data_IF_283235613563
#
_entry.id   IF_283235613563
#
_cell.length_a   1.000
_cell.length_b   1.000
_cell.length_c   1.000
_cell.angle_alpha   90.00
_cell.angle_beta   90.00
_cell.angle_gamma   90.00
#
_symmetry.space_group_name_H-M   'P 1'
#
loop_
_entity.id
_entity.type
_entity.pdbx_description
1 polymer ?
#
# COMPACT_ATOMS: atom_id res chain seq x y z
N UNK A 1 7.31 -9.94 0.44
CA UNK A 1 5.91 -10.34 0.82
C UNK A 1 6.58 -11.76 0.60
N UNK A 2 6.40 -12.23 -0.88
CA UNK A 2 6.79 -13.21 -1.58
C UNK A 2 7.79 -14.42 -0.70
N UNK A 3 9.05 -14.25 -0.74
CA UNK A 3 9.94 -14.71 -0.26
C UNK A 3 9.58 -15.10 1.61
N UNK A 4 8.26 -13.91 1.94
CA UNK A 4 8.41 -15.07 3.65
C UNK A 4 6.94 -16.04 3.63
N UNK A 5 6.84 -16.13 2.39
CA UNK A 5 5.90 -17.12 2.56
C UNK A 5 6.54 -18.43 1.64
N UNK A 6 7.47 -18.11 1.38
CA UNK A 6 8.41 -19.07 0.25
C UNK A 6 8.03 -19.22 -0.59
N UNK A 7 7.37 -18.55 -1.62
CA UNK A 7 6.63 -18.38 -2.82
C UNK A 7 7.89 -17.37 -3.68
N UNK A 8 8.57 -18.30 -5.25
CA UNK A 8 9.53 -17.76 -5.82
C UNK A 8 8.69 -16.72 -7.20
N UNK A 9 8.56 -15.62 -7.28
CA UNK A 9 8.61 -14.67 -8.29
C UNK A 9 9.58 -14.78 -9.27
N UNK A 10 9.40 -14.57 -10.19
CA UNK A 10 10.41 -14.36 -11.37
C UNK A 10 9.89 -13.27 -12.33
N UNK A 11 8.62 -13.04 -12.22
CA UNK A 11 8.37 -11.64 -12.58
C UNK A 11 7.50 -10.70 -12.00
N UNK A 12 7.24 -9.25 -12.01
CA UNK A 12 6.78 -8.12 -11.49
C UNK A 12 6.34 -7.35 -12.05
N UNK A 13 5.02 -7.08 -12.25
CA UNK A 13 3.92 -5.78 -13.22
C UNK A 13 3.38 -5.07 -12.23
N UNK A 14 3.65 -3.77 -12.37
CA UNK A 14 2.99 -2.20 -11.63
C UNK A 14 1.70 -2.36 -12.77
N UNK A 15 0.70 -2.12 -12.33
CA UNK A 15 -0.55 -1.15 -12.54
C UNK A 15 -0.87 0.03 -11.76
N UNK A 16 -0.79 0.79 -12.44
CA UNK A 16 -1.03 2.30 -11.18
C UNK A 16 -2.97 2.90 -12.49
N UNK A 17 -3.61 3.03 -11.52
CA UNK A 17 -4.62 3.83 -11.98
C UNK A 17 -4.61 5.45 -10.91
N UNK A 18 -4.95 6.36 -11.73
CA UNK A 18 -4.64 7.69 -11.27
C UNK A 18 -6.52 7.99 -10.63
N UNK A 19 -6.74 8.78 -9.71
CA UNK A 19 -8.05 9.29 -9.49
C UNK A 19 -7.88 10.89 -9.29
N UNK A 20 -8.62 11.90 -10.04
CA UNK A 20 -8.53 13.49 -10.49
C UNK A 20 -9.72 13.73 -9.46
N UNK A 21 -9.41 15.01 -8.85
CA UNK A 21 -10.43 15.72 -7.95
C UNK A 21 -11.57 16.51 -8.93
N UNK A 22 -12.90 16.40 -8.92
CA UNK A 22 -13.43 16.82 -9.80
C UNK A 22 -13.83 18.30 -9.66
N UNK A 23 -13.35 18.42 -8.46
CA UNK A 23 -14.08 19.96 -8.11
C UNK A 23 -13.02 20.59 -7.03
N UNK A 24 -12.65 21.75 -6.81
CA UNK A 24 -11.72 22.35 -6.00
C UNK A 24 -11.86 21.51 -4.33
N UNK A 25 -10.94 21.10 -3.72
CA UNK A 25 -10.65 20.89 -2.21
C UNK A 25 -9.88 21.82 -1.22
N UNK A 26 -10.25 22.08 -0.12
CA UNK A 26 -9.42 22.43 0.98
C UNK A 26 -9.38 21.19 2.25
N UNK A 27 -8.49 20.87 2.45
CA UNK A 27 -8.16 19.90 3.53
C UNK A 27 -7.57 20.30 4.87
N UNK A 28 -7.64 22.29 5.20
CA UNK A 28 -7.02 22.66 6.01
C UNK A 28 -5.60 22.70 5.55
N UNK A 29 -5.10 21.41 5.49
CA UNK A 29 -3.03 21.09 5.19
C UNK A 29 -3.02 21.30 3.83
N UNK A 30 -4.07 21.34 3.13
CA UNK A 30 -3.57 20.93 1.71
C UNK A 30 -4.65 21.61 0.57
N UNK A 31 -4.86 22.57 -0.49
CA UNK A 31 -5.60 22.13 -1.51
C UNK A 31 -5.28 21.81 -2.55
N UNK A 32 -6.51 21.23 -3.23
CA UNK A 32 -6.77 20.43 -4.27
C UNK A 32 -7.34 20.62 -5.25
N UNK A 33 -6.56 21.42 -6.26
CA UNK A 33 -7.83 22.06 -7.22
C UNK A 33 -8.46 21.11 -8.03
N UNK A 34 -9.62 21.04 -8.27
CA UNK A 34 -9.90 20.42 -9.60
C UNK A 34 -9.01 19.89 -10.69
N UNK A 35 -9.03 18.76 -11.40
CA UNK A 35 -8.46 18.10 -12.38
C UNK A 35 -6.74 17.84 -11.97
N UNK A 36 -6.40 18.05 -10.43
CA UNK A 36 -5.33 17.20 -10.23
C UNK A 36 -5.70 16.04 -9.63
N UNK A 37 -4.05 15.33 -9.57
CA UNK A 37 -4.33 13.82 -9.24
C UNK A 37 -4.96 13.86 -7.47
N UNK A 38 -6.08 13.07 -6.60
CA UNK A 38 -5.86 13.30 -5.62
C UNK A 38 -6.13 11.79 -4.91
N UNK A 39 -5.89 10.47 -6.01
CA UNK A 39 -5.87 9.53 -5.24
C UNK A 39 -4.58 8.12 -6.73
N UNK A 40 -4.68 7.32 -5.70
CA UNK A 40 -3.71 6.38 -6.67
C UNK A 40 -3.83 4.92 -6.06
N UNK A 41 -4.41 4.24 -7.02
CA UNK A 41 -4.42 2.52 -6.92
C UNK A 41 -3.35 2.24 -7.51
N UNK A 42 -2.58 1.41 -6.48
CA UNK A 42 -1.42 1.16 -7.36
C UNK A 42 -1.45 -0.87 -6.86
N UNK A 43 -1.22 -1.62 -8.10
CA UNK A 43 -1.16 -3.21 -8.26
C UNK A 43 -0.11 -3.85 -8.15
N UNK A 44 0.91 -4.57 -7.72
CA UNK A 44 1.55 -5.51 -8.04
C UNK A 44 1.00 -6.66 -8.14
N UNK A 45 1.49 -7.22 -9.59
CA UNK A 45 1.08 -8.71 -9.58
C UNK A 45 2.63 -9.29 -9.84
N UNK A 46 2.89 -10.72 -8.71
CA UNK A 46 3.97 -11.08 -9.33
C UNK A 46 3.44 -12.47 -9.81
N UNK A 47 4.33 -12.93 -10.62
CA UNK A 47 3.95 -14.14 -11.28
C UNK A 47 5.09 -15.15 -11.17
N UNK A 48 5.30 -16.59 -11.97
CA UNK A 48 6.03 -17.43 -11.11
C UNK A 48 5.50 -17.96 -12.85
N UNK A 49 6.33 -18.43 -13.60
CA UNK A 49 6.27 -19.12 -15.26
C UNK A 49 4.88 -18.70 -15.93
N UNK A 50 5.03 -17.00 -15.79
CA UNK A 50 3.78 -16.94 -17.05
C UNK A 50 2.74 -16.81 -16.10
N UNK A 51 2.01 -17.75 -14.87
CA UNK A 51 1.13 -17.50 -13.96
C UNK A 51 1.10 -16.22 -12.78
N UNK A 52 -0.03 -15.52 -12.83
CA UNK A 52 -0.22 -14.82 -11.08
C UNK A 52 -0.01 -15.82 -10.01
N UNK A 53 0.97 -15.57 -9.12
CA UNK A 53 0.69 -15.92 -7.69
C UNK A 53 0.60 -15.09 -6.35
N UNK A 54 0.39 -13.83 -6.32
CA UNK A 54 0.31 -12.98 -5.94
C UNK A 54 0.23 -11.50 -6.34
N UNK A 55 -0.68 -11.04 -5.67
CA UNK A 55 -1.22 -9.69 -6.13
C UNK A 55 -1.02 -8.71 -4.43
N UNK A 56 -0.33 -7.77 -4.39
CA UNK A 56 -0.35 -6.81 -3.74
C UNK A 56 -1.16 -5.13 -4.31
N UNK A 57 -2.36 -4.80 -3.67
CA UNK A 57 -3.04 -3.75 -4.05
C UNK A 57 -2.86 -3.11 -3.13
N UNK A 58 -2.60 -1.52 -3.22
CA UNK A 58 -2.55 -0.30 -2.32
C UNK A 58 -3.57 0.57 -2.89
N UNK A 59 -4.14 1.65 -2.36
CA UNK A 59 -5.18 2.56 -2.44
C UNK A 59 -5.06 3.57 -1.60
N UNK A 60 -4.61 4.27 -2.12
CA UNK A 60 -4.33 6.19 -1.00
C UNK A 60 -5.14 7.02 -1.90
N UNK A 61 -5.83 7.67 -1.36
CA UNK A 61 -6.73 8.60 -1.65
C UNK A 61 -6.77 10.26 -0.31
N UNK A 62 -6.21 11.41 -1.44
CA UNK A 62 -6.95 12.56 -0.23
C UNK A 62 -8.25 13.02 -0.29
N UNK A 63 -9.15 13.05 1.04
CA UNK A 63 -10.15 12.98 1.36
C UNK A 63 -11.32 11.59 0.54
N UNK A 64 -12.23 11.47 2.06
CA UNK A 64 -13.16 10.60 1.99
C UNK A 64 -14.57 11.07 0.10
N UNK A 65 -13.94 11.59 -0.62
CA UNK A 65 -15.12 11.83 -1.38
C UNK A 65 -14.46 12.16 -2.60
N UNK A 66 -13.62 11.28 -3.03
CA UNK A 66 -13.32 11.64 -4.64
C UNK A 66 -14.64 11.56 -5.35
N UNK A 67 -15.20 12.60 -6.23
CA UNK A 67 -15.81 12.52 -7.19
C UNK A 67 -15.28 11.71 -8.49
N UNK A 68 -14.79 10.59 -8.29
CA UNK A 68 -14.27 9.79 -9.05
C UNK A 68 -15.40 8.96 -10.17
N UNK A 69 -15.16 8.74 -11.73
CA UNK A 69 -15.69 7.68 -12.31
C UNK A 69 -15.47 6.80 -12.07
N UNK A 70 -14.16 6.28 -11.73
CA UNK A 70 -13.40 5.45 -11.26
C UNK A 70 -13.86 4.32 -10.16
N UNK A 71 -14.08 5.24 -9.21
CA UNK A 71 -14.60 5.29 -7.67
C UNK A 71 -15.25 3.30 -7.82
N UNK A 72 -16.25 3.25 -8.23
CA UNK A 72 -16.57 1.72 -8.22
C UNK A 72 -15.75 0.77 -8.70
N UNK A 73 -14.46 0.80 -9.28
CA UNK A 73 -13.75 0.03 -9.58
C UNK A 73 -12.26 -0.02 -8.71
N UNK A 74 -12.48 0.81 -7.84
CA UNK A 74 -11.37 0.38 -6.23
C UNK A 74 -11.98 -0.02 -5.45
N UNK A 75 -11.70 -1.23 -4.65
CA UNK A 75 -12.05 -2.20 -3.77
C UNK A 75 -12.14 -1.73 -2.29
N UNK A 76 -11.27 -0.99 -2.46
CA UNK A 76 -10.94 -0.34 -0.77
C UNK A 76 -10.42 1.00 -1.15
N UNK A 77 -11.12 2.36 -0.36
CA UNK A 77 -11.11 3.70 -0.06
C UNK A 77 -9.34 3.81 -0.16
N UNK A 78 -8.95 3.61 1.31
CA UNK A 78 -7.49 3.50 1.52
C UNK A 78 -7.01 2.29 2.71
N UNK A 79 -5.56 1.32 2.00
CA UNK A 79 -5.24 0.38 2.36
C UNK A 79 -4.92 -0.29 1.71
N UNK A 80 -5.10 -1.71 2.27
CA UNK A 80 -4.11 -2.60 1.14
C UNK A 80 -4.99 -3.89 0.71
N UNK A 81 -4.83 -4.73 -0.36
CA UNK A 81 -5.25 -6.01 -0.53
C UNK A 81 -4.44 -6.93 -1.13
N UNK A 82 -4.55 -7.80 -0.63
CA UNK A 82 -3.37 -8.91 -0.65
C UNK A 82 -3.87 -10.42 -1.16
N UNK A 83 -3.77 -10.73 -2.40
CA UNK A 83 -4.22 -11.92 -2.82
C UNK A 83 -3.20 -13.05 -2.72
N UNK A 84 -3.12 -14.01 -2.80
CA UNK A 84 -2.10 -15.39 -2.61
C UNK A 84 -3.10 -16.31 -3.50
N UNK A 85 -2.66 -16.46 -4.52
CA UNK A 85 -2.99 -18.03 -5.34
C UNK A 85 -2.39 -19.29 -4.82
N UNK A 86 -2.81 -20.47 -4.19
CA UNK A 86 -2.50 -21.19 -3.70
C UNK A 86 -3.91 -22.43 -2.81
N UNK A 87 -3.55 -23.59 -2.15
CA UNK A 87 -4.38 -24.60 -1.33
C UNK A 87 -4.15 -24.28 0.07
N UNK A 88 -4.85 -23.10 0.52
CA UNK A 88 -5.93 -22.43 0.14
C UNK A 88 -5.94 -21.26 -0.58
N UNK A 89 -6.32 -20.47 -1.20
CA UNK A 89 -6.40 -19.41 -1.74
C UNK A 89 -6.60 -18.49 -0.57
N UNK A 90 -5.99 -17.21 -0.05
CA UNK A 90 -5.71 -16.37 0.82
C UNK A 90 -5.78 -14.90 0.26
N UNK A 91 -7.03 -14.44 0.66
CA UNK A 91 -7.48 -12.80 0.55
C UNK A 91 -7.42 -12.22 2.29
N UNK A 92 -6.37 -11.13 1.67
CA UNK A 92 -5.98 -10.22 3.14
C UNK A 92 -6.37 -9.35 3.09
N UNK A 93 -7.14 -8.28 3.61
CA UNK A 93 -7.63 -6.86 3.51
C UNK A 93 -7.41 -6.32 4.49
N UNK A 94 -6.70 -5.04 4.61
CA UNK A 94 -6.74 -4.11 6.01
C UNK A 94 -6.52 -2.64 5.63
N UNK A 95 -7.23 -2.24 6.11
CA UNK A 95 -7.82 -0.54 6.30
C UNK A 95 -6.95 0.44 7.22
N UNK A 96 -7.06 1.23 7.51
CA UNK A 96 -6.84 2.12 8.36
C UNK A 96 -8.00 3.05 8.38
N UNK A 97 -8.89 3.14 9.43
CA UNK A 97 -9.60 3.67 10.18
C UNK A 97 -9.21 4.33 11.07
N UNK A 98 -9.16 5.81 11.02
CA UNK A 98 -8.87 6.51 12.56
C UNK A 98 -10.20 6.90 13.43
N UNK A 99 -9.55 6.87 14.55
CA UNK A 99 -10.57 6.88 15.82
C UNK A 99 -11.39 7.95 15.68
N UNK A 100 -10.51 9.14 15.06
CA UNK A 100 -11.29 10.43 14.70
C UNK A 100 -10.58 11.27 13.79
N UNK A 101 -10.61 12.02 12.76
CA UNK A 101 -10.38 12.59 11.40
C UNK A 101 -9.36 13.52 11.74
N UNK A 102 -9.33 14.31 13.11
CA UNK A 102 -9.04 15.07 13.09
C UNK A 102 -7.37 14.48 13.74
N UNK A 103 -7.06 13.43 14.50
CA UNK A 103 -6.36 12.68 15.12
C UNK A 103 -5.61 11.80 14.58
N UNK A 104 -5.67 11.72 13.18
CA UNK A 104 -5.23 10.32 12.07
C UNK A 104 -3.64 10.99 11.39
N UNK A 105 -2.73 10.37 12.45
CA UNK A 105 -1.57 10.52 12.17
C UNK A 105 -1.01 9.56 11.34
N UNK A 106 -0.81 9.63 9.93
CA UNK A 106 -0.53 8.73 8.85
C UNK A 106 1.07 8.49 9.45
N UNK A 107 1.28 9.34 9.44
CA UNK A 107 3.37 9.51 9.76
C UNK A 107 3.50 8.38 10.67
N UNK A 108 2.63 7.94 11.95
CA UNK A 108 3.14 7.07 12.64
C UNK A 108 3.34 5.62 11.89
N UNK A 109 2.09 5.32 11.14
CA UNK A 109 2.35 4.14 10.59
C UNK A 109 2.89 3.44 9.72
N UNK A 110 3.70 5.53 8.81
CA UNK A 110 5.11 4.65 8.25
C UNK A 110 6.18 4.73 9.09
N UNK A 111 6.74 5.61 9.71
CA UNK A 111 7.73 5.63 10.61
C UNK A 111 8.28 4.90 11.50
N UNK A 112 7.01 3.91 12.35
CA UNK A 112 7.42 3.16 13.34
C UNK A 112 8.07 1.83 12.80
N UNK A 113 7.85 1.37 11.57
CA UNK A 113 8.49 0.02 11.18
C UNK A 113 10.14 0.65 11.37
N UNK A 114 10.50 2.01 10.69
CA UNK A 114 11.51 2.33 10.85
C UNK A 114 12.34 2.81 12.26
N UNK A 115 11.57 3.04 13.09
CA UNK A 115 12.44 3.00 14.10
C UNK A 115 12.26 1.82 15.21
N UNK A 116 11.25 0.89 14.98
CA UNK A 116 11.42 -0.44 15.14
C UNK A 116 13.01 -1.03 14.83
N UNK A 117 13.13 -0.49 13.48
CA UNK A 117 14.38 -1.76 13.02
C UNK A 117 15.56 -0.84 13.48
N UNK A 118 15.71 0.12 14.47
CA UNK A 118 16.61 0.83 14.64
C UNK A 118 17.96 -0.22 15.84
N UNK A 119 17.10 -1.02 16.41
CA UNK A 119 18.01 -2.16 17.39
C UNK A 119 18.77 -3.39 16.50
N UNK A 120 17.80 -3.81 15.77
CA UNK A 120 18.40 -4.95 14.93
C UNK A 120 19.43 -4.02 13.26
N UNK A 121 19.03 -2.92 13.15
CA UNK A 121 19.94 -2.59 12.00
C UNK A 121 21.77 -2.38 13.17
N UNK A 122 21.25 -1.39 14.30
CA UNK A 122 22.60 -1.32 14.84
C UNK A 122 23.54 -2.54 15.39
N UNK A 123 22.84 -3.72 15.85
CA UNK A 123 23.80 -4.94 16.28
C UNK A 123 23.80 -5.62 14.85
N UNK A 124 23.42 -5.51 13.35
CA UNK A 124 23.58 -6.12 11.87
C UNK A 124 25.49 -5.66 11.84
N UNK A 125 25.65 -6.71 11.10
CA UNK A 125 27.46 -6.22 10.70
C UNK A 125 27.42 -4.84 9.65
N UNK A 126 28.24 -4.44 9.09
CA UNK A 126 28.35 -3.76 8.45
C UNK A 126 27.60 -4.08 7.15
N UNK A 127 26.84 -3.02 5.90
CA UNK A 127 26.30 -3.91 4.76
C UNK A 127 24.86 -3.20 4.37
N UNK A 128 24.48 -3.36 3.49
CA UNK A 128 23.21 -3.00 3.51
C UNK A 128 22.37 -3.71 3.54
N UNK A 129 21.12 -3.46 4.24
CA UNK A 129 19.85 -4.67 4.74
C UNK A 129 18.53 -4.44 4.20
N UNK A 130 17.75 -4.92 3.58
CA UNK A 130 16.54 -5.13 3.26
C UNK A 130 15.76 -5.47 4.56
N UNK A 131 14.43 -4.76 4.65
CA UNK A 131 13.22 -6.11 5.46
C UNK A 131 13.30 -7.08 5.83
N UNK A 132 13.95 -8.15 4.40
CA UNK A 132 13.62 -9.56 4.43
C UNK A 132 15.03 -9.67 5.42
N UNK A 133 15.57 -9.31 5.41
CA UNK A 133 17.13 -9.40 6.28
C UNK A 133 17.10 -9.13 7.81
N UNK A 134 15.89 -8.27 7.41
CA UNK A 134 15.83 -8.00 9.61
C UNK A 134 14.77 -9.07 10.29
N UNK A 135 14.84 -9.07 11.30
CA UNK A 135 13.63 -9.92 12.07
C UNK A 135 12.21 -9.40 12.09
N UNK A 136 11.56 -10.15 11.39
CA UNK A 136 10.19 -9.25 11.70
C UNK A 136 9.55 -9.13 13.32
N UNK A 137 9.39 -7.48 13.04
CA UNK A 137 9.15 -6.81 14.09
C UNK A 137 7.83 -6.66 14.71
#
# INVERSE_FOLDING_TARGET
MARAIGVEIDHVELGVELAVATTDRDLGFLQIPAGSVAGIDATWTGSRDGRPVADLRTTWTLGTVLGHPQEPRWKLANGYLINIVGDPNVELRMSFAPADFESYDVGTTTAMPAVNAITAVVAAPAGVFTPLDLPLI
#
